data_IF_059360634695
#
_entry.id   IF_059360634695
#
_cell.length_a   1.000
_cell.length_b   1.000
_cell.length_c   1.000
_cell.angle_alpha   90.00
_cell.angle_beta   90.00
_cell.angle_gamma   90.00
#
_symmetry.space_group_name_H-M   'P 1'
#
loop_
_entity.id
_entity.type
_entity.pdbx_description
1 polymer ?
#
# COMPACT_ATOMS: atom_id res chain seq x y z
N UNK A 1 -24.06 48.62 -13.64
CA UNK A 1 -22.25 48.30 -13.19
C UNK A 1 -21.70 47.41 -13.60
N UNK A 2 -21.83 46.69 -14.84
CA UNK A 2 -21.17 45.78 -15.52
C UNK A 2 -20.42 46.25 -16.84
N UNK A 3 -19.97 46.62 -17.18
CA UNK A 3 -19.02 47.48 -18.19
C UNK A 3 -17.36 47.87 -17.86
N UNK A 4 -17.47 47.93 -16.78
CA UNK A 4 -15.96 48.48 -15.82
C UNK A 4 -14.73 47.31 -15.93
N UNK A 5 -15.21 46.30 -15.87
CA UNK A 5 -14.35 44.94 -15.67
C UNK A 5 -13.41 44.09 -17.29
N UNK A 6 -13.82 44.58 -18.14
CA UNK A 6 -13.76 43.86 -19.63
C UNK A 6 -12.14 44.52 -19.81
N UNK A 7 -11.61 45.82 -18.86
CA UNK A 7 -10.45 46.31 -19.35
C UNK A 7 -9.53 46.21 -18.59
N UNK A 8 -9.31 44.97 -17.90
CA UNK A 8 -8.41 44.74 -16.72
C UNK A 8 -7.47 43.75 -17.19
N UNK A 9 -7.79 42.95 -18.10
CA UNK A 9 -7.94 42.00 -18.18
C UNK A 9 -6.27 41.71 -19.70
N UNK A 10 -6.58 42.56 -20.03
CA UNK A 10 -5.77 42.75 -21.78
C UNK A 10 -4.07 43.26 -21.56
N UNK A 11 -3.73 43.79 -20.56
CA UNK A 11 -2.56 44.51 -20.00
C UNK A 11 -1.81 43.53 -19.72
N UNK A 12 -1.88 42.67 -19.30
CA UNK A 12 -0.83 41.63 -18.66
C UNK A 12 -0.49 40.53 -20.27
N UNK A 13 -1.02 40.58 -21.00
CA UNK A 13 -0.58 39.68 -21.98
C UNK A 13 0.34 40.64 -22.96
N UNK A 14 1.40 41.31 -22.86
CA UNK A 14 2.89 41.36 -23.71
C UNK A 14 3.80 40.69 -23.47
N UNK A 15 4.09 39.78 -24.76
CA UNK A 15 5.56 39.11 -25.04
C UNK A 15 6.55 39.09 -23.94
N UNK A 16 6.59 38.00 -23.91
CA UNK A 16 7.53 37.15 -23.08
C UNK A 16 8.23 36.14 -24.33
N UNK A 17 9.06 35.30 -24.67
CA UNK A 17 9.73 34.34 -25.47
C UNK A 17 9.13 33.04 -24.41
N UNK A 18 8.47 32.06 -24.84
CA UNK A 18 7.89 31.01 -24.64
C UNK A 18 9.60 30.09 -24.94
N UNK A 19 10.25 29.85 -23.77
CA UNK A 19 11.21 28.92 -23.53
C UNK A 19 10.42 27.47 -22.70
N UNK A 20 10.58 26.99 -23.63
CA UNK A 20 10.18 25.14 -23.22
C UNK A 20 10.44 24.99 -21.92
N UNK A 21 9.26 24.79 -20.76
CA UNK A 21 8.70 24.49 -19.82
C UNK A 21 7.95 23.52 -19.15
N UNK A 22 7.62 22.17 -19.84
CA UNK A 22 6.48 21.50 -20.02
C UNK A 22 5.85 20.90 -18.66
N UNK A 23 6.95 20.77 -17.56
CA UNK A 23 5.72 20.33 -16.59
C UNK A 23 5.34 21.24 -15.62
N UNK A 24 5.31 22.80 -15.75
CA UNK A 24 4.74 23.82 -15.58
C UNK A 24 3.36 23.59 -15.88
N UNK A 25 3.33 23.78 -17.12
CA UNK A 25 1.91 24.14 -18.31
C UNK A 25 1.24 22.81 -17.89
N UNK A 26 1.44 21.35 -17.36
CA UNK A 26 0.84 20.31 -17.03
C UNK A 26 0.27 20.57 -16.01
N UNK A 27 1.00 21.36 -14.89
CA UNK A 27 0.41 21.57 -13.33
C UNK A 27 -0.88 22.73 -13.43
N UNK A 28 -0.55 23.83 -14.17
CA UNK A 28 -1.66 24.85 -14.15
C UNK A 28 -2.82 23.86 -14.79
N UNK A 29 -2.82 23.58 -15.93
CA UNK A 29 -3.92 22.99 -17.15
C UNK A 29 -4.20 21.67 -16.07
N UNK A 30 -3.80 20.66 -15.37
CA UNK A 30 -4.38 19.97 -14.21
C UNK A 30 -5.39 20.58 -13.36
N UNK A 31 -4.11 21.71 -12.54
CA UNK A 31 -5.43 22.64 -11.49
C UNK A 31 -6.84 23.22 -12.32
N UNK A 32 -6.65 23.62 -13.57
CA UNK A 32 -7.59 24.16 -14.10
C UNK A 32 -9.09 23.08 -14.10
N UNK A 33 -8.02 21.93 -15.05
CA UNK A 33 -9.12 20.93 -15.22
C UNK A 33 -9.81 20.63 -13.98
N UNK A 34 -8.98 20.47 -13.14
CA UNK A 34 -10.02 20.00 -11.83
C UNK A 34 -10.82 21.14 -11.04
N UNK A 35 -10.64 22.48 -11.34
CA UNK A 35 -11.60 23.28 -10.69
C UNK A 35 -12.73 23.30 -11.61
N UNK A 36 -12.46 23.16 -13.21
CA UNK A 36 -13.19 23.13 -14.34
C UNK A 36 -14.24 22.04 -13.98
N UNK A 37 -13.80 21.13 -13.90
CA UNK A 37 -14.97 19.41 -13.01
C UNK A 37 -15.48 20.06 -12.33
N UNK A 38 -14.85 20.28 -11.49
CA UNK A 38 -15.23 20.32 -9.83
C UNK A 38 -16.91 21.79 -9.62
N UNK A 39 -16.83 22.62 -11.00
CA UNK A 39 -17.49 23.58 -11.20
C UNK A 39 -19.03 23.24 -11.63
N UNK A 40 -18.68 22.11 -13.05
CA UNK A 40 -19.52 21.60 -13.77
C UNK A 40 -20.89 20.67 -12.80
N UNK A 41 -19.68 19.63 -12.00
CA UNK A 41 -20.59 18.56 -11.13
C UNK A 41 -21.11 19.45 -9.81
N UNK A 42 -21.03 20.26 -9.28
CA UNK A 42 -21.92 21.10 -8.56
C UNK A 42 -22.87 21.93 -9.31
N UNK A 43 -22.74 22.70 -10.42
CA UNK A 43 -23.96 22.70 -11.19
C UNK A 43 -25.15 21.80 -11.13
N UNK A 44 -24.68 20.22 -11.71
CA UNK A 44 -25.44 19.48 -11.87
C UNK A 44 -26.03 19.23 -10.99
N UNK A 45 -25.68 19.24 -9.51
CA UNK A 45 -26.13 18.58 -8.52
C UNK A 45 -27.08 19.68 -7.50
N UNK A 46 -27.31 21.08 -8.30
CA UNK A 46 -28.32 21.49 -7.72
C UNK A 46 -29.38 21.51 -8.15
N UNK A 47 -29.87 20.60 -9.27
CA UNK A 47 -31.15 20.88 -9.55
C UNK A 47 -32.27 19.47 -9.45
N UNK A 48 -31.87 18.94 -8.28
CA UNK A 48 -32.42 17.48 -7.74
C UNK A 48 -32.19 17.87 -5.93
N UNK A 49 -33.81 17.56 -5.23
CA UNK A 49 -33.56 17.73 -4.12
C UNK A 49 -33.23 18.93 -2.90
N UNK A 50 -34.60 19.97 -2.63
CA UNK A 50 -34.20 20.32 -1.13
C UNK A 50 -33.28 19.26 0.09
N UNK A 51 -31.82 19.34 -0.16
CA UNK A 51 -31.25 19.15 0.64
C UNK A 51 -30.63 20.15 1.68
N UNK A 52 -30.49 19.74 3.04
CA UNK A 52 -30.17 20.75 4.07
C UNK A 52 -28.55 21.19 3.60
N UNK A 53 -28.49 22.80 3.10
CA UNK A 53 -27.31 23.25 2.38
C UNK A 53 -26.40 22.74 3.29
N UNK A 54 -26.18 23.66 4.73
CA UNK A 54 -25.12 23.36 5.46
C UNK A 54 -24.77 22.34 5.88
N UNK A 55 -25.24 20.91 5.94
CA UNK A 55 -24.77 19.49 6.40
C UNK A 55 -23.80 19.39 4.94
N UNK A 56 -24.11 19.52 3.53
CA UNK A 56 -23.36 19.43 2.27
C UNK A 56 -22.13 20.13 2.59
N UNK A 57 -22.48 21.45 2.76
CA UNK A 57 -21.36 22.43 2.58
C UNK A 57 -19.97 21.66 3.70
N UNK A 58 -20.62 21.52 5.07
CA UNK A 58 -19.20 20.91 5.44
C UNK A 58 -18.34 19.94 5.24
N UNK A 59 -18.97 18.68 5.46
CA UNK A 59 -18.80 17.83 5.13
C UNK A 59 -18.06 17.75 3.10
N UNK A 60 -17.86 18.32 2.60
CA UNK A 60 -17.63 18.61 1.10
C UNK A 60 -16.45 19.56 1.28
N UNK A 61 -16.57 20.52 2.27
CA UNK A 61 -14.90 21.40 2.67
C UNK A 61 -14.02 20.87 3.21
N UNK A 62 -14.10 20.24 4.13
CA UNK A 62 -13.10 19.40 4.36
C UNK A 62 -12.65 18.05 3.31
N UNK A 63 -13.17 17.35 2.83
CA UNK A 63 -12.54 16.76 1.65
C UNK A 63 -12.06 17.23 0.95
N UNK A 64 -12.33 18.75 0.20
CA UNK A 64 -11.57 19.59 -0.65
C UNK A 64 -10.13 20.17 0.08
N UNK A 65 -10.11 20.31 1.37
CA UNK A 65 -9.00 20.91 1.82
C UNK A 65 -7.93 19.49 2.01
N UNK A 66 -8.76 18.27 2.35
CA UNK A 66 -7.98 17.24 2.26
C UNK A 66 -7.28 16.95 1.47
N UNK A 67 -7.76 16.79 -0.17
CA UNK A 67 -7.25 16.59 -1.43
C UNK A 67 -6.35 17.80 -2.05
N UNK A 68 -6.15 19.47 -1.66
CA UNK A 68 -5.63 20.36 -1.54
C UNK A 68 -4.15 20.36 -1.17
N UNK A 69 -4.46 19.97 0.70
CA UNK A 69 -3.18 19.34 0.97
C UNK A 69 -2.41 18.00 0.43
N UNK A 70 -3.23 17.31 0.24
CA UNK A 70 -2.92 15.78 -0.38
C UNK A 70 -1.73 16.36 -1.85
N UNK A 71 -2.95 17.26 -2.40
CA UNK A 71 -1.68 17.55 -4.15
C UNK A 71 -0.58 18.95 -3.54
N UNK A 72 -0.82 19.63 -2.42
CA UNK A 72 0.20 21.00 -2.40
C UNK A 72 1.58 20.01 -1.61
N UNK A 73 1.32 18.38 -0.67
CA UNK A 73 2.66 17.67 -0.42
C UNK A 73 3.15 17.07 -1.50
N UNK A 74 1.89 16.85 -2.73
CA UNK A 74 2.75 16.05 -3.72
C UNK A 74 3.80 17.16 -3.84
N UNK A 75 3.07 17.92 -4.38
CA UNK A 75 3.77 19.42 -5.43
C UNK A 75 4.61 19.57 -4.26
N UNK A 76 4.86 19.93 -3.25
CA UNK A 76 5.82 20.41 -2.47
C UNK A 76 7.06 19.78 -2.89
N UNK A 77 7.02 18.09 -2.20
CA UNK A 77 7.62 17.00 -2.42
C UNK A 77 8.67 16.99 -4.02
N UNK A 78 7.51 16.98 -4.67
CA UNK A 78 8.17 17.22 -6.37
C UNK A 78 9.09 18.74 -6.61
N UNK A 79 8.73 19.56 -5.92
CA UNK A 79 9.48 20.62 -6.48
C UNK A 79 11.02 20.95 -5.22
N UNK A 80 10.93 19.63 -4.08
CA UNK A 80 12.02 20.31 -3.40
C UNK A 80 13.27 19.00 -4.02
N UNK A 81 12.18 17.78 -4.73
CA UNK A 81 13.72 17.12 -5.41
C UNK A 81 13.87 17.50 -6.75
N UNK A 82 13.02 18.83 -7.47
CA UNK A 82 13.17 19.58 -8.70
C UNK A 82 14.02 20.58 -8.52
N UNK A 83 14.67 21.28 -7.20
CA UNK A 83 15.43 22.18 -7.07
C UNK A 83 16.42 21.53 -7.10
N UNK A 84 17.18 20.50 -6.83
CA UNK A 84 18.83 20.13 -6.75
C UNK A 84 19.34 20.30 -8.03
N UNK A 85 18.64 20.53 -9.41
CA UNK A 85 19.53 20.73 -10.97
C UNK A 85 19.05 22.22 -11.25
N UNK A 86 19.99 23.13 -10.93
CA UNK A 86 20.44 24.16 -12.04
C UNK A 86 21.90 24.91 -11.66
N UNK A 87 22.73 23.34 -11.86
CA UNK A 87 24.02 24.16 -12.19
C UNK A 87 24.30 24.04 -13.75
N UNK A 88 24.19 25.99 -14.11
CA UNK A 88 24.92 25.84 -15.12
C UNK A 88 26.05 25.42 -15.27
N UNK A 89 26.68 25.13 -16.00
CA UNK A 89 28.61 24.98 -16.21
C UNK A 89 28.65 23.33 -16.07
N UNK A 90 28.85 22.58 -17.09
CA UNK A 90 30.55 22.18 -17.27
C UNK A 90 30.44 20.92 -18.29
N UNK A 91 30.56 21.55 -19.55
CA UNK A 91 31.29 20.04 -20.54
C UNK A 91 32.58 19.85 -20.05
N UNK A 92 32.55 18.33 -19.46
CA UNK A 92 34.20 17.73 -20.67
C UNK A 92 33.90 16.28 -20.48
N UNK A 93 34.21 15.69 -21.55
CA UNK A 93 34.28 14.50 -21.38
C UNK A 93 35.94 13.90 -20.77
N UNK A 94 35.04 12.68 -20.06
CA UNK A 94 36.44 11.52 -20.47
C UNK A 94 35.60 10.28 -20.11
N UNK A 95 35.91 9.37 -21.43
CA UNK A 95 35.74 7.92 -21.65
C UNK A 95 36.79 7.12 -20.30
N UNK A 96 36.40 6.25 -19.82
CA UNK A 96 37.07 5.02 -19.76
C UNK A 96 36.30 3.84 -18.72
N UNK A 97 36.02 2.79 -19.57
CA UNK A 97 35.90 1.56 -18.99
C UNK A 97 36.63 0.93 -17.06
N UNK A 98 35.31 0.16 -16.65
CA UNK A 98 35.17 -0.73 -16.08
C UNK A 98 33.92 -1.80 -15.61
N UNK A 99 34.54 -2.57 -16.29
CA UNK A 99 34.00 -3.98 -16.50
C UNK A 99 33.86 -4.25 -14.62
N UNK A 100 32.83 -4.55 -14.51
CA UNK A 100 32.37 -5.31 -13.38
C UNK A 100 31.24 -5.90 -13.13
N UNK A 101 32.03 -7.23 -13.85
CA UNK A 101 31.15 -8.56 -13.11
C UNK A 101 30.52 -8.75 -12.07
N UNK A 102 29.13 -8.31 -11.68
CA UNK A 102 28.04 -8.64 -10.33
C UNK A 102 27.62 -9.95 -10.66
N UNK A 103 28.29 -10.77 -10.43
CA UNK A 103 27.27 -12.09 -10.14
C UNK A 103 25.75 -12.22 -9.20
N UNK A 104 25.05 -11.87 -10.56
CA UNK A 104 23.35 -11.75 -9.95
C UNK A 104 22.79 -12.99 -9.48
N UNK A 105 22.74 -12.74 -8.10
CA UNK A 105 22.48 -14.35 -7.62
C UNK A 105 20.91 -14.20 -7.75
N UNK A 106 20.84 -15.15 -8.73
CA UNK A 106 19.27 -15.38 -9.66
C UNK A 106 18.54 -16.48 -8.60
N UNK A 107 17.28 -16.02 -7.36
CA UNK A 107 16.73 -17.43 -7.51
C UNK A 107 16.30 -18.34 -8.47
N UNK A 108 16.39 -19.21 -8.21
CA UNK A 108 16.00 -20.56 -9.40
C UNK A 108 14.92 -20.40 -10.08
N UNK A 109 15.10 -20.47 -10.71
CA UNK A 109 13.32 -20.65 -11.64
C UNK A 109 12.84 -21.97 -10.93
N UNK A 110 11.76 -21.60 -10.21
CA UNK A 110 10.54 -22.36 -10.21
C UNK A 110 9.93 -22.52 -11.63
N UNK A 111 10.02 -23.22 -12.86
CA UNK A 111 9.35 -23.84 -13.75
C UNK A 111 8.76 -24.87 -13.72
N UNK A 112 7.39 -25.38 -13.53
CA UNK A 112 7.11 -26.77 -12.94
C UNK A 112 5.94 -26.72 -12.18
N UNK A 113 4.81 -26.48 -12.66
CA UNK A 113 3.19 -26.71 -12.03
C UNK A 113 3.01 -27.29 -13.53
N UNK A 114 3.19 -28.41 -14.06
CA UNK A 114 2.67 -29.16 -14.95
C UNK A 114 2.38 -30.54 -13.66
N UNK A 115 0.97 -30.58 -14.29
CA UNK A 115 0.21 -32.17 -13.70
C UNK A 115 0.11 -32.83 -12.04
N UNK A 116 -0.71 -32.37 -11.26
CA UNK A 116 -0.82 -33.07 -9.76
C UNK A 116 -1.05 -34.53 -10.12
N UNK A 117 -0.73 -35.60 -10.37
CA UNK A 117 -1.09 -36.95 -10.13
C UNK A 117 -2.64 -37.04 -9.53
N UNK A 118 -3.43 -37.91 -9.88
CA UNK A 118 -4.81 -37.72 -8.98
C UNK A 118 -4.65 -38.93 -7.83
N UNK A 119 -4.99 -38.00 -6.89
CA UNK A 119 -5.50 -39.06 -5.26
C UNK A 119 -5.33 -40.66 -5.60
N UNK A 120 -4.57 -41.27 -4.72
CA UNK A 120 -5.11 -43.02 -4.71
C UNK A 120 -6.15 -43.13 -3.97
N UNK A 121 -6.61 -43.93 -3.94
CA UNK A 121 -7.99 -44.41 -3.58
C UNK A 121 -7.47 -45.07 -2.13
N UNK A 122 -8.74 -44.34 -1.20
CA UNK A 122 -8.40 -44.56 0.06
C UNK A 122 -8.97 -45.59 0.84
N UNK A 123 -8.03 -46.80 0.79
CA UNK A 123 -8.24 -48.07 1.28
C UNK A 123 -8.03 -47.72 2.91
N UNK A 124 -8.89 -48.03 3.26
CA UNK A 124 -9.24 -48.21 4.69
C UNK A 124 -8.15 -49.52 5.61
N UNK A 125 -7.82 -49.61 6.51
CA UNK A 125 -6.67 -49.78 7.72
C UNK A 125 -6.94 -49.27 9.25
N UNK A 126 -8.01 -49.52 10.01
CA UNK A 126 -7.82 -49.06 11.15
C UNK A 126 -6.72 -50.02 12.06
N UNK A 127 -5.79 -49.70 12.44
CA UNK A 127 -4.72 -50.99 13.51
C UNK A 127 -4.13 -49.11 14.68
N UNK A 128 -5.22 -50.34 15.38
CA UNK A 128 -4.14 -50.07 17.16
C UNK A 128 -2.92 -50.53 17.50
N UNK A 129 -2.33 -49.68 17.98
CA UNK A 129 -1.06 -49.86 18.76
C UNK A 129 -0.53 -49.09 19.79
N UNK A 130 -0.67 -48.56 21.00
CA UNK A 130 0.18 -49.73 22.06
C UNK A 130 1.29 -48.57 21.97
N UNK A 131 1.89 -48.12 23.34
CA UNK A 131 2.43 -47.41 24.04
C UNK A 131 3.88 -47.55 23.93
N UNK A 132 4.87 -46.74 23.69
CA UNK A 132 6.03 -46.98 24.18
C UNK A 132 6.65 -45.86 24.81
N UNK A 133 6.89 -45.90 26.24
CA UNK A 133 7.81 -44.83 27.40
C UNK A 133 9.28 -44.66 26.99
N UNK A 134 9.45 -43.67 26.29
CA UNK A 134 10.84 -42.91 25.19
C UNK A 134 10.96 -42.06 26.99
N UNK A 135 12.30 -43.09 27.39
CA UNK A 135 13.09 -41.90 28.52
C UNK A 135 14.15 -40.85 27.63
N UNK A 136 13.70 -39.69 28.20
CA UNK A 136 14.92 -38.61 27.77
C UNK A 136 15.82 -38.62 28.56
N UNK A 137 16.84 -38.86 28.02
CA UNK A 137 18.25 -38.28 28.88
C UNK A 137 18.57 -36.99 28.28
N UNK A 138 19.35 -36.06 29.68
CA UNK A 138 19.49 -35.04 29.52
C UNK A 138 20.71 -35.11 29.38
N UNK A 139 21.22 -34.55 27.90
CA UNK A 139 22.55 -34.25 27.96
C UNK A 139 22.76 -32.91 28.23
N UNK A 140 23.74 -32.89 29.18
CA UNK A 140 24.83 -31.57 30.07
C UNK A 140 25.88 -31.05 28.78
N UNK A 141 25.07 -29.85 28.24
CA UNK A 141 26.07 -28.92 27.80
C UNK A 141 26.90 -27.96 28.15
N UNK A 142 28.24 -28.49 28.51
CA UNK A 142 28.76 -27.52 29.26
C UNK A 142 29.31 -26.48 28.23
N UNK A 143 28.93 -25.50 28.89
CA UNK A 143 29.14 -23.68 28.02
C UNK A 143 30.33 -22.79 28.37
N UNK A 144 32.06 -23.82 28.20
CA UNK A 144 33.50 -23.04 28.99
C UNK A 144 33.26 -22.64 27.22
N UNK A 145 33.23 -21.32 27.47
CA UNK A 145 34.08 -20.32 26.21
C UNK A 145 34.17 -19.13 26.56
N UNK A 146 34.82 -18.65 27.87
CA UNK A 146 35.40 -17.37 28.49
C UNK A 146 36.89 -17.20 27.43
N UNK A 147 37.33 -16.24 27.34
CA UNK A 147 38.28 -15.26 26.90
C UNK A 147 38.36 -15.29 25.55
N UNK A 148 38.49 -13.95 24.99
CA UNK A 148 39.39 -12.94 24.43
C UNK A 148 38.67 -12.04 23.51
N UNK A 149 38.31 -11.01 24.21
CA UNK A 149 37.67 -9.31 24.04
C UNK A 149 39.11 -8.42 23.65
N UNK A 150 39.97 -8.65 22.94
CA UNK A 150 40.79 -7.55 22.96
C UNK A 150 40.48 -5.88 22.54
N UNK A 151 40.63 -4.94 23.69
CA UNK A 151 40.37 -3.93 23.27
C UNK A 151 41.31 -3.35 22.07
N UNK A 152 40.47 -3.18 20.80
CA UNK A 152 41.51 -2.34 19.96
C UNK A 152 40.41 -0.82 19.87
N UNK A 153 41.12 0.47 20.94
CA UNK A 153 41.11 1.96 20.62
C UNK A 153 41.80 2.10 20.01
N UNK A 154 41.18 3.02 19.32
CA UNK A 154 41.88 4.45 18.31
C UNK A 154 41.80 3.52 16.87
N UNK A 155 41.07 3.80 15.98
CA UNK A 155 41.14 4.09 14.65
C UNK A 155 39.82 5.18 14.28
N UNK A 156 40.28 6.42 14.02
CA UNK A 156 39.61 7.40 13.96
C UNK A 156 38.19 7.47 12.66
N UNK A 157 37.50 7.69 13.79
CA UNK A 157 35.70 7.60 12.27
C UNK A 157 36.07 8.81 11.72
N UNK A 158 36.01 8.73 10.36
CA UNK A 158 35.49 9.60 9.28
C UNK A 158 34.16 8.48 9.03
N UNK A 159 33.22 9.72 9.33
CA UNK A 159 32.76 9.49 8.65
C UNK A 159 31.84 9.29 6.82
N UNK A 160 32.19 8.30 7.29
CA UNK A 160 31.79 7.96 5.67
C UNK A 160 30.17 8.38 5.08
N UNK A 161 30.01 9.46 4.70
CA UNK A 161 28.81 9.95 4.18
C UNK A 161 28.57 9.35 3.11
N UNK A 162 27.22 8.66 3.63
CA UNK A 162 26.09 7.43 2.28
C UNK A 162 26.47 8.26 0.67
N UNK A 163 26.92 8.18 -0.33
CA UNK A 163 26.53 8.46 -1.19
C UNK A 163 25.05 8.00 -2.17
N UNK A 164 24.18 9.23 -1.96
CA UNK A 164 22.77 8.93 -2.37
C UNK A 164 23.13 8.26 -3.61
N UNK A 165 22.71 7.29 -3.64
CA UNK A 165 22.21 6.44 -5.13
C UNK A 165 21.21 6.86 -5.34
N UNK A 166 20.96 7.23 -7.18
CA UNK A 166 19.82 7.51 -7.90
C UNK A 166 19.24 6.17 -8.22
N UNK A 167 17.94 5.99 -7.96
CA UNK A 167 17.02 5.10 -8.17
C UNK A 167 16.65 5.13 -9.75
N UNK A 168 16.75 4.33 -10.61
CA UNK A 168 16.04 3.88 -11.87
C UNK A 168 14.64 3.99 -11.60
N UNK A 169 14.06 4.65 -13.17
CA UNK A 169 12.48 4.19 -13.42
C UNK A 169 12.16 2.64 -13.13
N UNK A 170 12.82 2.03 -13.73
CA UNK A 170 12.67 0.45 -14.03
C UNK A 170 12.63 -0.26 -12.42
N UNK A 171 14.13 0.21 -11.75
CA UNK A 171 13.64 -0.41 -10.31
C UNK A 171 12.52 0.27 -9.32
N UNK A 172 12.21 1.84 -9.22
CA UNK A 172 11.26 2.13 -9.15
C UNK A 172 9.66 1.74 -9.44
N UNK A 173 9.39 1.16 -10.72
CA UNK A 173 8.21 0.69 -11.03
C UNK A 173 8.34 -1.07 -10.23
N UNK A 174 9.62 -1.36 -10.29
CA UNK A 174 9.62 -2.58 -10.08
C UNK A 174 9.35 -2.93 -8.62
N UNK A 175 9.93 -2.06 -8.31
CA UNK A 175 9.51 -1.98 -6.27
C UNK A 175 8.24 -1.70 -6.02
N UNK A 176 7.37 -0.82 -6.29
CA UNK A 176 5.89 -0.58 -6.74
C UNK A 176 5.45 -1.76 -6.96
N UNK A 177 5.69 -2.55 -7.91
CA UNK A 177 4.97 -3.82 -8.27
C UNK A 177 5.30 -5.08 -7.20
N UNK A 178 6.49 -4.84 -6.83
CA UNK A 178 6.43 -5.84 -5.54
C UNK A 178 6.38 -5.53 -4.62
N UNK A 179 5.88 -4.39 -4.21
CA UNK A 179 5.08 -3.93 -2.82
C UNK A 179 3.44 -3.71 -3.03
N UNK A 180 3.07 -4.13 -4.34
CA UNK A 180 1.71 -4.17 -4.24
C UNK A 180 1.09 -5.57 -4.16
N UNK A 181 2.00 -6.50 -5.06
CA UNK A 181 1.93 -8.10 -4.49
C UNK A 181 2.23 -8.49 -3.57
N UNK A 182 2.85 -8.04 -2.51
CA UNK A 182 3.18 -8.41 -0.86
C UNK A 182 2.06 -7.99 -0.15
N UNK A 183 1.81 -6.57 -0.79
CA UNK A 183 0.32 -5.94 0.16
C UNK A 183 -1.19 -6.56 -0.24
N UNK A 184 -1.32 -7.02 -1.16
CA UNK A 184 -2.30 -8.09 -1.56
C UNK A 184 -2.40 -9.35 -1.06
N UNK A 185 -1.26 -9.70 -1.08
CA UNK A 185 -1.02 -10.88 -0.14
C UNK A 185 -1.61 -10.97 1.72
N UNK A 186 -0.78 -9.93 1.76
CA UNK A 186 -1.35 -9.62 3.28
C UNK A 186 -2.93 -9.44 3.60
N UNK A 187 -3.29 -8.85 2.38
CA UNK A 187 -4.82 -8.50 2.55
C UNK A 187 -5.66 -9.95 2.34
N UNK A 188 -5.47 -11.10 1.55
CA UNK A 188 -5.71 -12.29 1.44
C UNK A 188 -5.52 -12.97 2.65
N UNK A 189 -4.59 -12.89 3.64
CA UNK A 189 -4.33 -13.20 4.79
C UNK A 189 -4.90 -13.22 5.23
N UNK A 190 -4.95 -11.63 5.76
CA UNK A 190 -6.10 -11.39 6.94
C UNK A 190 -7.33 -11.40 6.60
N UNK A 191 -7.70 -11.78 5.51
CA UNK A 191 -9.70 -12.12 5.04
C UNK A 191 -9.61 -13.62 5.30
N UNK A 192 -8.72 -14.29 4.90
CA UNK A 192 -8.74 -15.90 5.13
C UNK A 192 -8.59 -16.61 6.05
N UNK A 193 -7.61 -15.74 7.36
CA UNK A 193 -7.49 -16.07 8.35
C UNK A 193 -7.90 -16.04 9.55
N UNK A 194 -8.77 -14.46 9.23
CA UNK A 194 -9.77 -13.95 10.24
C UNK A 194 -11.24 -13.56 9.47
N UNK A 195 -11.83 -12.62 9.13
CA UNK A 195 -13.23 -12.73 8.31
C UNK A 195 -14.21 -13.68 7.51
N UNK A 196 -12.96 -14.23 7.22
CA UNK A 196 -13.91 -15.77 6.14
C UNK A 196 -13.79 -16.76 7.36
N UNK A 197 -13.06 -17.44 8.01
CA UNK A 197 -13.44 -18.57 9.26
C UNK A 197 -14.34 -17.82 10.18
N UNK A 198 -14.15 -16.58 10.99
CA UNK A 198 -14.94 -16.23 11.52
C UNK A 198 -16.85 -16.43 11.06
N UNK A 199 -16.97 -15.58 9.76
CA UNK A 199 -18.06 -16.02 8.76
C UNK A 199 -18.40 -17.49 9.16
N UNK A 200 -17.99 -17.99 8.59
CA UNK A 200 -18.09 -19.34 8.40
C UNK A 200 -18.36 -20.23 10.14
N UNK A 201 -17.62 -19.76 11.02
CA UNK A 201 -18.27 -19.82 12.33
C UNK A 201 -19.62 -19.72 13.03
N UNK A 202 -19.84 -18.23 12.65
CA UNK A 202 -21.09 -18.07 12.54
C UNK A 202 -22.22 -18.29 11.98
N UNK A 203 -21.81 -19.01 10.80
CA UNK A 203 -23.27 -19.84 10.14
C UNK A 203 -23.01 -21.23 11.14
N UNK A 204 -22.05 -21.32 11.44
CA UNK A 204 -22.39 -22.67 11.80
C UNK A 204 -22.68 -22.77 13.62
N UNK A 205 -23.39 -23.73 13.81
CA UNK A 205 -23.78 -23.48 15.46
C UNK A 205 -23.18 -23.62 16.34
N UNK A 206 -21.79 -22.65 16.42
CA UNK A 206 -20.61 -22.49 17.49
C UNK A 206 -20.37 -21.19 16.49
N UNK A 207 -21.19 -20.25 17.04
CA UNK A 207 -20.44 -18.69 16.56
C UNK A 207 -19.65 -18.21 17.82
N UNK A 208 -18.73 -17.85 17.56
CA UNK A 208 -17.59 -16.89 18.21
C UNK A 208 -18.28 -15.70 18.03
N UNK A 209 -17.80 -15.06 17.05
CA UNK A 209 -19.11 -13.79 17.32
C UNK A 209 -20.31 -13.80 16.03
N UNK A 210 -21.12 -12.70 16.63
CA UNK A 210 -22.06 -12.46 15.67
C UNK A 210 -21.86 -12.13 14.19
N UNK A 211 -22.55 -12.41 13.11
CA UNK A 211 -22.56 -11.54 11.43
C UNK A 211 -22.39 -9.89 11.87
N UNK A 212 -22.38 -9.57 12.94
CA UNK A 212 -23.02 -7.74 12.67
C UNK A 212 -21.74 -7.51 13.91
N UNK A 213 -21.30 -7.84 14.52
CA UNK A 213 -20.09 -7.91 15.05
C UNK A 213 -18.78 -7.83 14.31
N UNK A 214 -18.89 -9.44 13.58
CA UNK A 214 -17.55 -9.39 12.04
C UNK A 214 -17.92 -8.56 11.21
N UNK A 215 -18.77 -7.80 10.75
CA UNK A 215 -19.11 -6.42 10.18
C UNK A 215 -18.31 -5.42 10.62
N UNK A 216 -18.79 -4.62 12.00
CA UNK A 216 -18.64 -4.20 12.51
C UNK A 216 -16.60 -3.76 12.83
N UNK A 217 -16.21 -4.75 13.02
CA UNK A 217 -14.72 -5.10 13.22
C UNK A 217 -14.30 -4.72 11.49
N UNK A 218 -14.24 -5.58 10.52
CA UNK A 218 -13.68 -5.61 9.39
C UNK A 218 -14.70 -4.22 8.25
N UNK A 219 -15.69 -4.45 8.29
CA UNK A 219 -16.21 -3.28 7.58
C UNK A 219 -16.08 -3.89 6.06
N UNK A 220 -15.43 -2.59 5.51
CA UNK A 220 -14.85 -2.75 3.92
C UNK A 220 -13.71 -3.44 3.60
N UNK A 221 -13.28 -4.19 4.63
CA UNK A 221 -12.05 -4.77 4.31
C UNK A 221 -12.00 -5.60 3.30
N UNK A 222 -12.94 -6.81 2.93
CA UNK A 222 -12.67 -7.25 1.47
C UNK A 222 -12.87 -6.62 0.34
N UNK A 223 -14.01 -5.82 0.15
CA UNK A 223 -13.83 -5.05 -0.91
C UNK A 223 -12.97 -4.48 -1.33
N UNK A 224 -12.16 -3.80 -0.05
CA UNK A 224 -10.39 -3.22 -0.57
C UNK A 224 -10.01 -4.33 -1.36
N UNK A 225 -9.78 -5.44 -0.54
CA UNK A 225 -8.75 -6.78 -0.94
C UNK A 225 -9.25 -7.08 -2.25
N UNK A 226 -10.69 -7.23 -2.61
CA UNK A 226 -10.93 -7.57 -3.95
C UNK A 226 -10.58 -6.27 -5.42
N UNK A 227 -10.74 -5.19 -4.65
CA UNK A 227 -10.09 -4.28 -5.45
C UNK A 227 -8.94 -4.21 -6.26
N UNK A 228 -8.03 -4.23 -4.83
CA UNK A 228 -6.21 -4.42 -4.84
C UNK A 228 -5.83 -5.80 -5.78
N UNK A 229 -6.93 -6.39 -5.49
CA UNK A 229 -6.49 -7.94 -6.05
C UNK A 229 -6.65 -7.59 -7.66
N UNK A 230 -8.09 -7.12 -8.28
CA UNK A 230 -8.26 -7.11 -9.78
C UNK A 230 -7.14 -6.06 -10.06
N UNK A 231 -6.70 -4.50 -9.20
CA UNK A 231 -6.09 -4.02 -9.73
C UNK A 231 -4.18 -4.13 -9.84
N UNK A 232 -3.76 -5.41 -9.27
CA UNK A 232 -2.78 -6.43 -9.62
C UNK A 232 -2.88 -7.06 -11.01
N UNK A 233 -4.13 -7.80 -10.81
CA UNK A 233 -4.12 -8.82 -11.85
C UNK A 233 -3.54 -7.63 -13.35
N UNK A 234 -4.45 -6.77 -13.43
CA UNK A 234 -4.75 -5.87 -14.65
C UNK A 234 -2.80 -4.92 -14.94
N UNK A 235 -2.51 -5.05 -13.66
CA UNK A 235 -1.25 -4.71 -13.87
C UNK A 235 0.07 -5.86 -14.38
N UNK A 236 -0.25 -7.24 -14.11
CA UNK A 236 0.06 -8.72 -14.50
C UNK A 236 -0.23 -8.97 -16.01
N UNK A 237 -1.48 -8.11 -16.43
CA UNK A 237 -2.03 -8.15 -18.26
C UNK A 237 -1.31 -7.27 -19.13
N UNK A 238 -0.72 -6.19 -18.06
CA UNK A 238 -0.04 -4.98 -19.09
C UNK A 238 1.01 -5.76 -19.49
N UNK A 239 1.96 -6.98 -18.60
CA UNK A 239 3.06 -7.85 -19.21
C UNK A 239 4.52 -7.16 -18.17
N UNK A 240 5.23 -7.21 -19.47
CA UNK A 240 6.40 -7.27 -18.43
C UNK A 240 7.06 -5.55 -18.54
N UNK A 241 8.01 -5.58 -17.80
CA UNK A 241 8.28 -3.84 -17.06
C UNK A 241 8.36 -2.94 -18.09
N UNK A 242 8.84 -2.78 -19.28
CA UNK A 242 8.26 -1.91 -20.23
C UNK A 242 7.25 -1.50 -20.60
N UNK A 243 5.80 -2.49 -20.57
CA UNK A 243 4.18 -2.27 -20.74
C UNK A 243 3.67 -1.92 -19.45
N UNK A 244 4.28 -2.27 -18.57
CA UNK A 244 3.83 -1.51 -17.07
C UNK A 244 3.94 -0.17 -17.00
N UNK A 245 5.53 0.22 -17.42
CA UNK A 245 5.91 1.73 -17.02
C UNK A 245 5.06 2.47 -18.51
N UNK A 246 4.41 2.21 -19.32
CA UNK A 246 3.69 3.07 -20.36
C UNK A 246 2.07 2.93 -20.10
N UNK A 247 1.95 1.93 -19.19
CA UNK A 247 0.37 1.41 -19.23
C UNK A 247 -0.44 1.71 -17.43
N UNK A 248 0.74 2.00 -17.06
CA UNK A 248 0.32 1.66 -15.18
C UNK A 248 -0.36 3.39 -14.89
N UNK A 249 -0.61 4.70 -15.80
CA UNK A 249 -1.31 5.66 -15.81
C UNK A 249 -2.44 5.42 -16.05
N UNK A 250 -2.75 4.64 -16.76
CA UNK A 250 -4.34 4.21 -17.61
C UNK A 250 -4.58 3.37 -16.35
N UNK A 251 -4.22 2.27 -15.88
CA UNK A 251 -4.97 1.37 -14.84
C UNK A 251 -5.06 2.18 -13.39
N UNK A 252 -3.83 3.04 -12.95
CA UNK A 252 -4.46 4.39 -11.69
C UNK A 252 -5.45 5.05 -12.31
N UNK A 253 -5.94 5.43 -13.43
CA UNK A 253 -7.12 6.47 -13.62
C UNK A 253 -8.32 4.83 -13.49
N UNK A 254 -8.45 4.04 -13.89
CA UNK A 254 -9.47 2.96 -13.42
C UNK A 254 -9.15 2.98 -12.15
N UNK A 255 -8.45 2.58 -11.38
CA UNK A 255 -8.63 2.22 -9.74
C UNK A 255 -9.21 3.80 -9.10
N UNK A 256 -8.69 4.68 -9.86
CA UNK A 256 -9.43 5.87 -8.98
C UNK A 256 -10.41 6.18 -8.15
N UNK A 257 -11.99 5.34 -8.87
CA UNK A 257 -12.95 5.36 -7.94
C UNK A 257 -13.07 4.66 -6.46
N UNK A 258 -12.31 3.44 -6.53
CA UNK A 258 -11.81 2.85 -5.28
C UNK A 258 -10.86 3.49 -4.42
N UNK A 259 -10.51 4.37 -4.12
CA UNK A 259 -9.68 5.57 -3.44
C UNK A 259 -10.91 5.86 -2.00
N UNK A 260 -11.90 5.84 -3.01
CA UNK A 260 -13.36 6.51 -1.96
C UNK A 260 -13.64 5.16 -0.81
N UNK A 261 -13.33 4.17 -1.07
CA UNK A 261 -13.30 2.97 -0.15
C UNK A 261 -12.48 3.33 1.02
N UNK A 262 -11.23 3.73 0.63
CA UNK A 262 -10.27 3.77 1.54
C UNK A 262 -10.58 4.81 2.58
N UNK A 263 -11.08 6.14 2.28
CA UNK A 263 -11.37 7.07 3.33
C UNK A 263 -12.51 6.36 4.40
N UNK A 264 -13.56 5.86 3.40
CA UNK A 264 -14.79 5.01 4.28
C UNK A 264 -14.33 3.90 5.51
N UNK A 265 -12.96 3.59 4.87
CA UNK A 265 -12.29 2.50 5.84
C UNK A 265 -11.88 2.95 6.63
N UNK A 266 -10.79 4.15 6.57
CA UNK A 266 -9.87 5.04 7.83
C UNK A 266 -11.03 5.31 8.76
N UNK A 267 -11.97 5.61 8.70
CA UNK A 267 -12.88 6.53 9.74
C UNK A 267 -13.89 5.61 9.83
N UNK A 268 -14.15 4.40 9.59
CA UNK A 268 -14.04 2.95 10.29
C UNK A 268 -13.48 2.24 11.05
N UNK A 269 -12.49 1.93 10.82
CA UNK A 269 -10.91 0.74 11.19
C UNK A 269 -10.51 1.69 12.72
N UNK A 270 -10.65 2.68 13.26
CA UNK A 270 -10.81 3.36 14.45
C UNK A 270 -11.51 2.75 15.25
N UNK A 271 -12.84 2.91 14.74
CA UNK A 271 -14.26 2.21 15.84
C UNK A 271 -14.14 0.61 15.62
N UNK A 272 -13.70 -0.15 14.53
CA UNK A 272 -13.15 -1.46 14.37
C UNK A 272 -12.27 -2.01 15.57
N UNK A 273 -10.81 -1.41 15.52
CA UNK A 273 -9.83 -1.99 16.71
C UNK A 273 -10.72 -1.44 18.25
N UNK A 274 -10.81 -0.45 17.91
CA UNK A 274 -11.98 -0.31 19.87
C UNK A 274 -13.02 -1.55 19.98
N UNK A 275 -13.59 -1.87 19.38
CA UNK A 275 -14.15 -2.73 19.53
C UNK A 275 -14.08 -4.51 19.42
N UNK A 276 -12.74 -4.64 18.54
CA UNK A 276 -11.96 -5.37 18.57
C UNK A 276 -11.60 -5.87 20.41
N UNK A 277 -10.80 -4.76 21.00
CA UNK A 277 -10.28 -4.53 22.00
C UNK A 277 -11.97 -5.45 23.05
N UNK A 278 -12.90 -4.63 23.23
CA UNK A 278 -14.22 -4.74 23.77
C UNK A 278 -14.61 -6.25 23.72
N UNK A 279 -14.75 -6.58 22.54
CA UNK A 279 -14.97 -8.30 22.04
C UNK A 279 -13.69 -9.31 22.94
N UNK A 280 -12.32 -8.87 22.88
CA UNK A 280 -11.67 -9.52 23.26
C UNK A 280 -11.55 -9.97 24.77
N UNK A 281 -12.10 -8.61 25.53
CA UNK A 281 -12.56 -8.64 26.89
C UNK A 281 -13.97 -9.51 27.74
N UNK A 282 -14.57 -9.38 26.30
CA UNK A 282 -16.29 -10.20 26.77
C UNK A 282 -16.19 -11.56 26.37
N UNK A 283 -14.91 -12.37 25.00
CA UNK A 283 -15.95 -13.65 24.77
C UNK A 283 -14.17 -14.35 24.96
N UNK A 284 -13.79 -15.57 25.81
CA UNK A 284 -12.83 -16.39 26.11
C UNK A 284 -12.43 -16.79 24.86
N UNK A 285 -13.79 -17.25 24.01
CA UNK A 285 -13.64 -18.44 22.64
C UNK A 285 -13.33 -17.01 22.03
N UNK A 286 -13.41 -16.04 21.78
CA UNK A 286 -12.42 -15.06 20.61
C UNK A 286 -11.38 -14.78 20.65
N UNK A 287 -10.57 -14.80 22.17
CA UNK A 287 -9.36 -14.89 22.54
C UNK A 287 -8.57 -15.77 22.16
N UNK A 288 -9.26 -16.91 22.43
CA UNK A 288 -8.51 -18.48 22.02
C UNK A 288 -8.25 -18.98 20.40
N UNK A 289 -9.81 -18.31 19.60
CA UNK A 289 -9.92 -17.78 18.23
C UNK A 289 -8.34 -17.10 17.78
N UNK A 290 -8.06 -15.96 18.13
CA UNK A 290 -7.04 -14.91 17.79
C UNK A 290 -5.88 -15.79 18.10
N UNK A 291 -5.74 -16.24 19.05
CA UNK A 291 -4.02 -16.80 19.27
C UNK A 291 -3.83 -18.09 18.63
N UNK A 292 -4.59 -18.66 18.29
CA UNK A 292 -4.31 -19.90 17.20
C UNK A 292 -4.65 -19.21 15.64
N UNK A 293 -5.35 -17.97 15.29
CA UNK A 293 -5.52 -17.61 14.02
C UNK A 293 -3.97 -17.32 13.71
N UNK A 294 -3.46 -15.88 14.79
CA UNK A 294 -2.38 -15.18 14.59
C UNK A 294 -0.81 -16.35 15.09
N UNK A 295 -1.18 -17.19 15.46
CA UNK A 295 0.14 -17.99 15.38
C UNK A 295 0.40 -18.70 13.64
N UNK A 296 -1.00 -19.11 13.47
CA UNK A 296 -0.63 -19.26 11.89
C UNK A 296 0.16 -18.43 10.84
N UNK A 297 -0.19 -17.03 11.35
CA UNK A 297 -0.53 -15.95 10.14
C UNK A 297 1.31 -15.19 10.52
N UNK A 298 1.69 -15.56 11.86
CA UNK A 298 2.64 -14.68 12.29
C UNK A 298 2.59 -13.27 12.68
N UNK A 299 1.37 -12.74 12.72
CA UNK A 299 1.27 -11.67 12.47
C UNK A 299 -0.42 -11.07 13.36
N UNK A 300 -0.56 -10.17 13.90
CA UNK A 300 -1.75 -9.97 14.44
C UNK A 300 -2.54 -9.41 14.26
N UNK A 301 -4.13 -9.75 14.39
CA UNK A 301 -5.22 -8.90 13.81
C UNK A 301 -5.20 -7.67 13.31
N UNK A 302 -4.60 -7.10 14.41
CA UNK A 302 -4.68 -5.72 14.65
C UNK A 302 -4.17 -4.96 13.20
N UNK A 303 -2.67 -5.67 13.57
CA UNK A 303 -1.12 -5.43 12.15
C UNK A 303 -2.34 -5.67 11.13
N UNK A 304 -3.21 -6.44 10.73
CA UNK A 304 -3.62 -6.66 9.53
C UNK A 304 -4.65 -5.54 8.89
N UNK A 305 -5.47 -4.91 10.01
CA UNK A 305 -6.33 -3.65 10.21
C UNK A 305 -6.02 -2.87 9.68
N UNK A 306 -4.70 -2.16 9.96
CA UNK A 306 -3.63 -0.93 9.98
C UNK A 306 -3.09 -1.14 8.00
N UNK A 307 -2.78 -2.16 8.21
CA UNK A 307 -2.05 -2.21 6.51
C UNK A 307 -2.79 -1.51 5.33
N UNK A 308 -4.17 -1.26 5.13
CA UNK A 308 -4.27 -0.64 4.36
C UNK A 308 -4.21 0.87 4.70
N UNK A 309 -4.34 1.41 5.80
CA UNK A 309 -4.00 3.10 6.45
C UNK A 309 -2.42 3.42 6.25
N UNK A 310 -1.90 1.94 5.97
CA UNK A 310 -0.25 2.27 6.05
C UNK A 310 0.20 2.15 4.84
N UNK A 311 -0.40 1.45 3.89
CA UNK A 311 -0.35 1.28 2.48
C UNK A 311 -0.87 2.57 1.60
N UNK A 312 -2.10 3.28 1.94
CA UNK A 312 -2.58 4.48 1.35
C UNK A 312 -1.65 5.77 1.51
N UNK A 313 -0.74 5.66 2.74
CA UNK A 313 0.02 6.59 2.64
C UNK A 313 1.59 6.42 2.13
N UNK A 314 1.83 4.98 1.77
CA UNK A 314 3.20 5.22 1.20
C UNK A 314 3.25 5.22 -0.59
N UNK A 315 1.90 4.71 -1.26
CA UNK A 315 1.38 5.37 -2.66
C UNK A 315 1.42 7.07 -2.52
N UNK A 316 1.31 7.51 -1.50
CA UNK A 316 1.25 9.32 -1.99
C UNK A 316 2.63 9.55 -1.75
N UNK A 317 4.22 9.18 -1.40
CA UNK A 317 5.38 9.81 -1.00
C UNK A 317 6.12 9.38 -1.94
N UNK A 318 5.44 8.68 -3.40
CA UNK A 318 6.55 8.42 -4.63
C UNK A 318 6.26 9.00 -5.60
#
# INVERSE_FOLDING_TARGET
MVILKKKALDTVYKKQPLKKGGSLFLCVVWQVFVARSFTINSSTAMKEQDVDIDIVSEKYTSIVILFFYFFYSISQFLFEKGRLLFPNDLLRENENNYCLQVAIFLPREMSGYDSYPPPPPLSGKMMSSEGADMEVKEEKFDNEFAEEVKQVEDASDEKIVPKEREITMEEAIFAFYDSERQYVENLKNGYHHFQHRLTIMAKRNNPVLSEKEILSIFGVFKTIGDANQSFLEDLIKLGGLPAIRDGIGEEMKKFGPYLKLYSEYIDNVKTGVGRLDQLKKKSKKFVDFLEVSEELCGRSLQSYLEEPIKSSLRTCSC
#
